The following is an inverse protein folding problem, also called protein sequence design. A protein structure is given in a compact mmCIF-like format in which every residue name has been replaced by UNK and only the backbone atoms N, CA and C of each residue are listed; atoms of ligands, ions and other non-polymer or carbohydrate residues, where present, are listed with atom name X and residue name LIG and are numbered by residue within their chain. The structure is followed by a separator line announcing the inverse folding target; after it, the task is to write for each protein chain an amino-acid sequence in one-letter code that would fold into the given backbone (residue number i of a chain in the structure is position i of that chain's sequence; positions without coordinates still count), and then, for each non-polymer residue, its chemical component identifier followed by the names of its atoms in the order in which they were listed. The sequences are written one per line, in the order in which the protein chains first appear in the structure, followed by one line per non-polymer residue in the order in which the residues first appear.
data_IF_983140658296
#
_entry.id   IF_983140658296
#
_cell.length_a   1.000
_cell.length_b   1.000
_cell.length_c   1.000
_cell.angle_alpha   90.00
_cell.angle_beta   90.00
_cell.angle_gamma   90.00
#
_symmetry.space_group_name_H-M   'P 1'
#
loop_
_entity.id
_entity.type
_entity.pdbx_description
1 polymer ?
#
# COMPACT_ATOMS: atom_id res chain seq x y z
N UNK A 1 8.66 -18.52 27.44
CA UNK A 1 9.30 -18.47 26.15
C UNK A 1 8.94 -16.65 26.37
N UNK A 2 9.84 -15.85 26.30
CA UNK A 2 10.47 -14.26 26.36
C UNK A 2 9.68 -13.42 25.20
N UNK A 3 8.80 -13.13 24.72
CA UNK A 3 7.61 -12.64 23.55
C UNK A 3 8.24 -11.11 23.40
N UNK A 4 9.38 -11.14 22.28
CA UNK A 4 10.08 -10.04 21.76
C UNK A 4 9.31 -9.10 20.82
N UNK A 5 8.60 -8.07 21.07
CA UNK A 5 7.65 -6.95 20.83
C UNK A 5 8.22 -6.31 19.54
N UNK A 6 7.44 -6.56 18.88
CA UNK A 6 8.14 -6.17 17.01
C UNK A 6 8.42 -4.46 17.31
N UNK A 7 9.39 -4.39 16.63
CA UNK A 7 9.74 -2.67 16.28
C UNK A 7 8.57 -2.22 15.36
N UNK A 8 8.22 -2.65 13.83
CA UNK A 8 7.06 -2.79 13.04
C UNK A 8 7.67 -1.38 11.77
N UNK A 9 8.69 -0.80 11.81
CA UNK A 9 9.11 0.60 11.31
C UNK A 9 9.86 0.11 9.56
N UNK A 10 9.58 0.91 9.17
CA UNK A 10 10.28 1.31 7.30
C UNK A 10 11.84 0.72 7.86
N UNK A 11 12.34 -0.05 6.78
CA UNK A 11 13.47 -0.56 6.67
C UNK A 11 14.49 0.78 6.26
N UNK A 12 15.48 1.01 7.36
CA UNK A 12 16.92 1.80 6.87
C UNK A 12 17.59 1.31 6.04
N UNK A 13 17.96 -0.09 6.74
CA UNK A 13 19.31 -0.95 6.10
C UNK A 13 18.26 -2.24 5.81
N UNK A 14 19.45 -3.12 4.86
CA UNK A 14 18.83 -4.28 4.69
C UNK A 14 19.20 -5.16 5.73
N UNK A 15 18.21 -6.46 5.38
CA UNK A 15 18.44 -7.64 6.82
C UNK A 15 19.53 -8.05 6.91
N UNK A 16 20.43 -8.07 6.07
CA UNK A 16 21.58 -9.14 6.05
C UNK A 16 22.81 -7.70 7.11
N UNK A 17 22.56 -6.55 6.46
CA UNK A 17 23.27 -5.41 7.19
C UNK A 17 22.61 -5.31 8.88
N UNK A 18 21.70 -5.53 9.20
CA UNK A 18 20.76 -4.87 10.58
C UNK A 18 21.47 -6.30 11.48
N UNK A 19 21.67 -7.38 10.60
CA UNK A 19 21.45 -8.93 11.43
C UNK A 19 23.29 -9.17 11.74
N UNK A 20 24.57 -8.33 10.80
CA UNK A 20 25.75 -8.64 11.45
C UNK A 20 25.70 -7.35 12.35
N UNK A 21 25.24 -6.67 12.36
CA UNK A 21 25.23 -4.91 13.19
C UNK A 21 24.68 -5.30 14.49
N UNK A 22 23.75 -6.14 14.47
CA UNK A 22 22.87 -6.45 15.83
C UNK A 22 23.44 -7.71 16.40
N UNK A 23 24.10 -8.80 15.88
CA UNK A 23 24.53 -10.56 16.27
C UNK A 23 22.95 -10.75 16.15
N UNK A 24 22.18 -11.14 15.07
CA UNK A 24 20.93 -11.60 15.09
C UNK A 24 20.80 -12.53 13.79
N UNK A 25 20.06 -13.11 13.67
CA UNK A 25 19.70 -14.10 12.58
C UNK A 25 18.72 -12.83 11.78
N UNK A 26 18.93 -13.27 10.29
CA UNK A 26 17.93 -12.14 9.56
C UNK A 26 16.82 -12.01 9.19
N UNK A 27 16.33 -13.59 9.72
CA UNK A 27 14.65 -14.35 9.41
C UNK A 27 14.11 -13.29 11.28
N UNK A 28 15.11 -13.21 12.31
CA UNK A 28 14.63 -11.97 13.71
C UNK A 28 14.52 -11.20 13.00
N UNK A 29 15.43 -10.42 12.61
CA UNK A 29 15.34 -9.12 11.80
C UNK A 29 14.16 -9.21 11.35
N UNK A 30 13.98 -9.60 10.29
CA UNK A 30 13.03 -9.40 9.27
C UNK A 30 11.56 -9.37 10.45
N UNK A 31 11.29 -10.38 11.12
CA UNK A 31 9.91 -10.55 11.91
C UNK A 31 9.80 -9.50 12.88
N UNK A 32 11.24 -8.49 13.56
CA UNK A 32 11.24 -7.95 14.71
C UNK A 32 10.39 -6.42 13.41
N UNK A 33 11.29 -6.30 12.15
CA UNK A 33 11.56 -5.02 11.54
C UNK A 33 9.76 -5.10 10.59
N UNK A 34 9.23 -6.06 10.55
CA UNK A 34 8.42 -6.07 9.27
C UNK A 34 7.15 -5.00 10.43
N UNK A 35 6.37 -4.36 9.50
CA UNK A 35 5.24 -3.65 9.15
C UNK A 35 3.68 -4.34 9.56
N UNK A 36 3.35 -4.22 10.61
CA UNK A 36 2.03 -5.03 10.37
C UNK A 36 1.01 -4.60 8.73
N UNK A 37 -0.06 -5.23 8.97
CA UNK A 37 -0.53 -5.62 7.39
C UNK A 37 -2.10 -4.07 7.08
N UNK A 38 -2.05 -3.23 8.14
CA UNK A 38 -3.30 -2.67 7.46
C UNK A 38 -2.02 -1.33 7.80
N UNK A 39 -1.30 -1.22 8.43
CA UNK A 39 0.06 0.13 8.20
C UNK A 39 0.33 -0.04 6.61
N UNK A 40 1.35 -0.99 6.60
CA UNK A 40 1.56 -1.30 5.00
C UNK A 40 0.78 -0.98 3.73
N UNK A 41 -0.82 -1.62 3.68
CA UNK A 41 -1.62 -1.04 3.19
C UNK A 41 -2.33 0.23 2.78
N UNK A 42 -2.39 0.67 4.41
CA UNK A 42 -2.91 2.39 4.53
C UNK A 42 -1.34 3.09 3.41
N UNK A 43 -0.46 2.97 4.04
CA UNK A 43 0.66 3.56 3.35
C UNK A 43 0.56 3.45 2.05
N UNK A 44 0.19 1.92 1.54
CA UNK A 44 0.21 1.94 -0.28
C UNK A 44 -0.57 2.87 -0.71
N UNK A 45 -2.00 2.88 0.02
CA UNK A 45 -3.39 3.56 -0.48
C UNK A 45 -2.64 4.68 -0.38
N UNK A 46 -2.33 5.46 0.50
CA UNK A 46 -1.88 7.11 0.67
C UNK A 46 -1.08 7.85 -0.37
N UNK A 47 0.05 6.58 -0.75
CA UNK A 47 1.05 6.94 -1.90
C UNK A 47 0.97 6.88 -3.54
N UNK A 48 -0.29 5.88 -3.28
CA UNK A 48 -0.92 6.49 -4.68
C UNK A 48 -2.41 7.11 -5.01
N UNK A 49 -2.58 7.42 -3.65
CA UNK A 49 -3.77 8.41 -3.36
C UNK A 49 -3.09 9.86 -4.03
N UNK A 50 -1.92 10.17 -2.92
CA UNK A 50 -0.53 11.53 -3.86
C UNK A 50 -0.14 11.06 -5.07
N UNK A 51 -0.16 9.89 -5.77
CA UNK A 51 0.42 10.40 -7.38
C UNK A 51 -0.84 10.74 -8.21
N UNK A 52 -1.78 9.99 -7.99
CA UNK A 52 -3.53 10.56 -8.37
C UNK A 52 -3.60 11.65 -7.88
N UNK A 53 -3.71 12.60 -7.01
CA UNK A 53 -4.01 13.85 -6.41
C UNK A 53 -2.83 15.28 -7.14
N UNK A 54 -1.32 14.40 -7.04
CA UNK A 54 0.05 15.39 -8.10
C UNK A 54 -0.59 15.56 -9.49
N UNK A 55 -1.04 14.59 -10.00
CA UNK A 55 -1.69 14.25 -11.76
C UNK A 55 -2.46 15.08 -11.75
N UNK A 56 -3.61 15.03 -11.05
CA UNK A 56 -4.82 15.81 -11.05
C UNK A 56 -4.12 17.66 -10.94
N UNK A 57 -3.45 17.94 -10.27
CA UNK A 57 -3.01 18.97 -9.90
C UNK A 57 -2.08 19.51 -11.36
N UNK A 58 -2.01 18.90 -12.46
CA UNK A 58 -1.61 18.98 -13.39
C UNK A 58 0.10 18.94 -13.45
N UNK A 59 0.64 18.27 -12.08
CA UNK A 59 1.94 18.27 -12.21
C UNK A 59 2.80 17.37 -13.21
N UNK A 60 3.56 17.31 -13.63
CA UNK A 60 4.31 16.38 -14.54
C UNK A 60 5.08 15.14 -14.23
N UNK A 61 5.11 14.08 -14.67
CA UNK A 61 5.05 12.86 -13.78
C UNK A 61 6.69 13.30 -13.70
N UNK A 62 7.69 13.61 -13.73
CA UNK A 62 8.87 13.75 -13.31
C UNK A 62 8.69 14.23 -11.80
N UNK A 63 8.14 15.97 -12.02
CA UNK A 63 8.04 16.15 -10.56
C UNK A 63 6.90 15.69 -9.30
N UNK A 64 5.87 14.69 -10.22
CA UNK A 64 5.47 13.59 -9.37
C UNK A 64 6.50 12.81 -9.13
N UNK A 65 7.32 12.02 -9.42
CA UNK A 65 8.12 11.27 -8.95
C UNK A 65 8.83 11.88 -7.89
N UNK A 66 9.20 12.88 -8.11
CA UNK A 66 10.51 14.11 -7.61
C UNK A 66 9.73 14.01 -5.78
N UNK A 67 8.22 14.27 -5.95
CA UNK A 67 7.41 14.54 -5.03
C UNK A 67 7.69 13.35 -4.33
N UNK A 68 7.30 11.88 -4.23
CA UNK A 68 7.19 10.75 -4.02
C UNK A 68 8.37 10.29 -3.65
N UNK A 69 9.73 10.39 -3.95
CA UNK A 69 10.97 9.85 -3.83
C UNK A 69 10.94 8.42 -4.60
N UNK A 70 10.41 8.91 -6.04
CA UNK A 70 10.68 7.86 -6.90
C UNK A 70 10.97 8.00 -8.45
N UNK A 71 11.25 7.09 -9.14
CA UNK A 71 11.45 7.31 -10.52
C UNK A 71 9.36 7.76 -11.41
N UNK A 72 10.10 8.40 -12.08
CA UNK A 72 8.20 8.70 -13.29
C UNK A 72 7.75 8.01 -13.42
N UNK A 73 8.21 6.60 -13.97
CA UNK A 73 7.86 5.35 -14.22
C UNK A 73 7.22 4.94 -13.15
N UNK A 74 7.51 4.51 -12.15
CA UNK A 74 7.34 4.30 -10.32
C UNK A 74 5.49 5.37 -10.24
N UNK A 75 6.08 6.54 -10.79
CA UNK A 75 5.07 7.93 -10.36
C UNK A 75 3.39 6.93 -11.08
N UNK A 76 3.94 6.88 -12.46
CA UNK A 76 3.30 6.33 -13.19
C UNK A 76 2.22 4.74 -13.29
N UNK A 77 3.58 3.99 -12.50
CA UNK A 77 2.56 2.46 -12.14
C UNK A 77 1.67 3.22 -10.80
N UNK A 78 2.19 4.35 -9.39
CA UNK A 78 1.32 3.97 -8.91
C UNK A 78 -0.11 4.63 -8.73
N UNK A 79 0.11 5.47 -9.98
CA UNK A 79 -1.37 6.45 -10.85
C UNK A 79 -2.36 5.23 -10.96
N UNK A 80 -1.79 4.29 -11.91
CA UNK A 80 -2.28 3.23 -13.11
C UNK A 80 -3.22 2.27 -11.68
N UNK A 81 -2.28 1.80 -10.98
CA UNK A 81 -2.60 1.19 -9.69
C UNK A 81 -3.61 1.75 -9.20
N UNK A 82 -3.93 3.11 -8.89
CA UNK A 82 -4.96 3.74 -7.65
C UNK A 82 -5.98 3.46 -8.78
N UNK A 83 -6.58 4.21 -10.11
CA UNK A 83 -7.40 4.11 -10.78
C UNK A 83 -7.97 2.56 -10.97
N UNK A 84 -7.24 1.50 -10.92
CA UNK A 84 -7.80 -0.25 -11.33
C UNK A 84 -8.10 -0.41 -9.95
N UNK A 85 -7.84 -0.21 -8.58
CA UNK A 85 -8.45 -0.10 -7.47
C UNK A 85 -10.01 0.91 -7.27
N UNK A 86 -10.16 1.54 -7.87
CA UNK A 86 -11.38 2.00 -7.95
C UNK A 86 -12.07 1.77 -8.92
N UNK A 87 -11.80 1.16 -9.96
CA UNK A 87 -12.42 0.56 -10.85
C UNK A 87 -13.25 -0.52 -9.94
N UNK A 88 -12.13 -1.25 -9.47
CA UNK A 88 -12.95 -2.66 -8.52
C UNK A 88 -13.49 -2.27 -7.83
N UNK A 89 -13.64 -1.38 -6.80
CA UNK A 89 -14.44 -0.98 -5.76
C UNK A 89 -15.73 -0.31 -6.34
N UNK A 90 -15.87 0.16 -7.58
CA UNK A 90 -17.08 0.79 -8.31
C UNK A 90 -17.84 -0.59 -8.82
N UNK A 91 -16.88 -1.41 -9.28
CA UNK A 91 -17.52 -2.75 -10.00
C UNK A 91 -18.35 -3.88 -7.95
N UNK A 92 -17.28 -3.73 -7.32
CA UNK A 92 -17.74 -4.43 -6.16
C UNK A 92 -18.94 -3.68 -5.32
N UNK A 93 -19.42 -2.35 -5.69
CA UNK A 93 -20.36 -1.78 -5.08
C UNK A 93 -21.59 -2.02 -6.29
N UNK A 94 -21.45 -1.82 -7.33
CA UNK A 94 -22.32 -2.10 -8.54
C UNK A 94 -23.13 -3.76 -8.21
N UNK A 95 -22.08 -4.32 -8.07
CA UNK A 95 -22.34 -5.98 -7.26
C UNK A 95 -23.99 -6.48 -6.14
N UNK A 96 -22.66 -5.43 -5.09
CA UNK A 96 -23.38 -5.68 -4.37
C UNK A 96 -25.13 -4.62 -4.23
N UNK A 97 -25.43 -3.91 -4.91
CA UNK A 97 -26.64 -3.51 -5.31
C UNK A 97 -27.73 -4.36 -5.89
N UNK A 98 -26.90 -4.92 -6.91
CA UNK A 98 -27.38 -5.79 -8.12
C UNK A 98 -28.06 -7.19 -6.81
N UNK A 99 -27.13 -7.57 -6.15
CA UNK A 99 -27.65 -8.57 -4.96
C UNK A 99 -28.68 -8.03 -4.24
N UNK A 100 -28.49 -6.85 -3.91
CA UNK A 100 -29.47 -6.29 -2.51
C UNK A 100 -30.92 -6.03 -2.91
N UNK A 101 -30.87 -5.72 -4.41
CA UNK A 101 -32.01 -5.10 -5.21
C UNK A 101 -32.69 -6.98 -5.56
N UNK A 102 -31.91 -7.59 -5.88
CA UNK A 102 -32.35 -8.84 -6.45
C UNK A 102 -32.67 -9.88 -5.09
N UNK A 103 -32.81 -9.43 -4.26
CA UNK A 103 -33.04 -10.26 -3.01
C UNK A 103 -34.39 -9.41 -2.56
N UNK A 104 -34.30 -8.43 -2.61
CA UNK A 104 -35.72 -7.55 -2.20
C UNK A 104 -36.55 -7.62 -3.42
N UNK A 105 -35.92 -7.65 -4.51
CA UNK A 105 -37.45 -8.48 -5.80
C UNK A 105 -38.18 -10.11 -5.10
N UNK A 106 -37.34 -10.70 -4.18
CA UNK A 106 -37.48 -12.02 -4.40
C UNK A 106 -38.07 -12.55 -2.86
N UNK A 107 -38.48 -11.01 -2.10
CA UNK A 107 -39.27 -11.33 -0.92
C UNK A 107 -40.46 -10.99 -0.47
N UNK A 108 -41.01 -10.18 -1.43
CA UNK A 108 -42.13 -9.98 -1.33
C UNK A 108 -43.11 -10.97 -2.12
#
# INVERSE_FOLDING_TARGET
MRTVKKIARERNMTAKGAAKKFGKSTRTIQRLVALDRSDYERRADERRKMAYNLRLQGKKWKEVGEALGCSDEAARALYKRYLALQEKKQKEAEEAKNETANYDLFMD
#
